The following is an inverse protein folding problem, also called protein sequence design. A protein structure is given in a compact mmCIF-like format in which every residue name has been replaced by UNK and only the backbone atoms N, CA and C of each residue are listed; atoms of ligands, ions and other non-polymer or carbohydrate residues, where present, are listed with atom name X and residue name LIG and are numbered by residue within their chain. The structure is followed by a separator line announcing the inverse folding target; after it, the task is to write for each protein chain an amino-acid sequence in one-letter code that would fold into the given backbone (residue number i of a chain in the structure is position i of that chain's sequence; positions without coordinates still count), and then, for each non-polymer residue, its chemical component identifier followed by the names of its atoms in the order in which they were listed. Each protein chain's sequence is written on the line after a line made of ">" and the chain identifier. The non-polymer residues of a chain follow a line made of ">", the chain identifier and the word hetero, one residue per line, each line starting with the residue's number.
data_IF_207189507498
#
_entry.id   IF_207189507498
#
_cell.length_a   1.000
_cell.length_b   1.000
_cell.length_c   1.000
_cell.angle_alpha   90.00
_cell.angle_beta   90.00
_cell.angle_gamma   90.00
#
_symmetry.space_group_name_H-M   'P 1'
#
loop_
_entity.id
_entity.type
_entity.pdbx_description
1 polymer ?
#
# COMPACT_ATOMS: atom_id res chain seq x y z
N UNK A 1 25.17 4.82 28.03
CA UNK A 1 23.79 4.08 28.34
C UNK A 1 22.85 5.04 27.69
N UNK A 2 22.48 4.93 26.88
CA UNK A 2 21.21 5.20 25.91
C UNK A 2 19.82 6.20 26.73
N UNK A 3 20.34 7.38 26.81
CA UNK A 3 18.75 8.04 27.50
C UNK A 3 17.54 7.84 26.73
N UNK A 4 16.50 7.44 27.66
CA UNK A 4 15.39 6.31 27.38
C UNK A 4 14.46 7.53 27.26
N UNK A 5 14.21 7.79 25.89
CA UNK A 5 13.22 9.27 25.65
C UNK A 5 11.86 9.09 26.24
N UNK A 6 11.57 10.26 27.02
CA UNK A 6 10.36 10.69 27.24
C UNK A 6 8.89 10.19 25.85
N UNK A 7 7.94 10.25 26.37
CA UNK A 7 6.58 9.85 25.58
C UNK A 7 6.75 11.32 24.76
N UNK A 8 7.23 12.40 25.38
CA UNK A 8 6.60 13.91 23.99
C UNK A 8 7.77 14.09 23.31
N UNK A 9 9.22 13.26 24.13
CA UNK A 9 10.38 13.30 22.92
C UNK A 9 10.54 12.47 22.01
N UNK A 10 9.93 11.37 21.61
CA UNK A 10 9.32 10.10 20.98
C UNK A 10 8.43 10.58 20.12
N UNK A 11 7.03 10.87 20.74
CA UNK A 11 6.17 11.74 19.79
C UNK A 11 6.54 12.88 18.83
N UNK A 12 7.50 13.68 18.97
CA UNK A 12 8.28 14.72 18.45
C UNK A 12 9.29 13.84 17.18
N UNK A 13 9.95 13.15 17.94
CA UNK A 13 11.06 12.32 17.14
C UNK A 13 10.14 11.52 15.85
N UNK A 14 9.16 10.87 16.08
CA UNK A 14 8.26 10.43 14.69
C UNK A 14 7.87 11.77 13.82
N UNK A 15 7.38 12.59 14.70
CA UNK A 15 6.87 13.68 13.47
C UNK A 15 7.67 14.66 12.96
N UNK A 16 8.83 14.58 13.36
CA UNK A 16 9.84 15.06 12.66
C UNK A 16 10.43 14.24 11.15
N UNK A 17 10.50 13.39 11.63
CA UNK A 17 10.54 12.23 10.55
C UNK A 17 9.50 12.28 9.07
N UNK A 18 8.32 12.22 9.61
CA UNK A 18 7.54 12.20 8.30
C UNK A 18 7.62 13.84 8.14
N UNK A 19 7.77 14.83 8.99
CA UNK A 19 8.22 16.06 8.39
C UNK A 19 9.43 16.51 7.15
N UNK A 20 10.64 15.72 7.66
CA UNK A 20 11.52 15.72 6.81
C UNK A 20 11.39 14.82 5.27
N UNK A 21 10.15 13.99 5.44
CA UNK A 21 10.02 13.01 4.64
C UNK A 21 9.14 13.81 3.64
N UNK A 22 8.44 14.67 3.61
CA UNK A 22 7.53 15.33 2.94
C UNK A 22 8.26 16.56 1.86
N UNK A 23 9.68 16.45 2.31
CA UNK A 23 10.35 17.44 1.28
C UNK A 23 10.59 16.45 -0.14
N UNK A 24 10.51 15.08 0.03
CA UNK A 24 10.85 13.96 -1.00
C UNK A 24 9.36 13.88 -1.67
N UNK A 25 8.64 14.30 -1.40
CA UNK A 25 7.01 14.07 -2.04
C UNK A 25 6.85 14.93 -2.86
N UNK A 26 7.77 14.81 -4.29
CA UNK A 26 7.50 15.41 -5.34
C UNK A 26 8.26 14.36 -6.48
N UNK A 27 7.72 14.61 -7.78
CA UNK A 27 7.81 13.40 -8.51
C UNK A 27 9.61 14.60 -9.58
N UNK A 28 9.67 15.76 -9.05
CA UNK A 28 10.98 16.24 -9.38
C UNK A 28 11.85 16.14 -8.94
N UNK A 29 12.24 15.70 -7.65
CA UNK A 29 13.45 14.70 -6.45
C UNK A 29 14.22 13.99 -7.35
N UNK A 30 15.46 13.52 -6.42
CA UNK A 30 16.15 12.79 -6.80
C UNK A 30 16.01 11.46 -6.78
N UNK A 31 15.82 10.16 -7.39
CA UNK A 31 15.86 8.90 -6.92
C UNK A 31 16.29 8.54 -6.19
N UNK A 32 17.61 8.95 -6.70
CA UNK A 32 18.68 8.48 -5.02
C UNK A 32 18.16 8.91 -3.56
N UNK A 33 17.75 10.57 -3.44
CA UNK A 33 17.74 10.62 -2.28
C UNK A 33 16.10 10.41 -1.68
N UNK A 34 15.64 10.40 -2.85
CA UNK A 34 14.32 9.30 -2.40
C UNK A 34 14.15 8.01 -1.93
N UNK A 35 15.40 7.80 -2.36
CA UNK A 35 15.12 5.77 -2.18
C UNK A 35 16.09 6.05 -1.00
N UNK A 36 16.92 6.61 -0.57
CA UNK A 36 17.73 7.08 0.53
C UNK A 36 16.35 7.28 1.89
N UNK A 37 15.72 8.20 1.78
CA UNK A 37 14.92 8.61 2.40
C UNK A 37 13.71 7.81 2.44
N UNK A 38 13.42 6.35 1.88
CA UNK A 38 12.49 5.29 2.15
C UNK A 38 13.92 4.54 2.99
N UNK A 39 14.93 4.37 2.80
CA UNK A 39 15.72 3.64 4.13
C UNK A 39 15.30 4.01 5.33
N UNK A 40 15.31 5.65 5.08
CA UNK A 40 15.14 6.42 6.73
C UNK A 40 13.65 6.19 6.90
N UNK A 41 13.04 5.80 6.55
CA UNK A 41 11.77 5.86 6.93
C UNK A 41 11.68 4.06 7.26
N UNK A 42 11.88 3.50 6.61
CA UNK A 42 12.75 1.74 7.12
C UNK A 42 12.91 1.36 8.59
N UNK A 43 14.15 2.48 9.09
CA UNK A 43 14.44 2.20 10.18
C UNK A 43 13.52 3.39 11.41
N UNK A 44 12.54 4.56 10.72
CA UNK A 44 11.67 5.37 11.54
C UNK A 44 10.24 3.76 12.09
N UNK A 45 10.05 3.16 10.53
CA UNK A 45 9.24 2.55 11.34
C UNK A 45 9.70 1.02 12.06
N UNK A 46 10.95 1.01 12.23
CA UNK A 46 11.50 -0.03 13.38
C UNK A 46 11.54 0.07 14.38
N UNK A 47 11.46 1.70 15.00
CA UNK A 47 11.41 2.32 16.45
C UNK A 47 10.18 2.22 16.73
N UNK A 48 9.25 2.69 15.55
CA UNK A 48 7.77 2.90 16.22
C UNK A 48 6.73 1.52 16.68
N UNK A 49 7.44 0.82 16.09
CA UNK A 49 7.34 -0.90 16.03
C UNK A 49 7.87 -1.09 17.38
N UNK A 50 8.80 -0.71 17.86
CA UNK A 50 9.09 -0.68 19.23
C UNK A 50 8.48 -0.18 20.11
N UNK A 51 8.28 1.25 20.13
CA UNK A 51 7.49 1.82 21.00
C UNK A 51 5.97 1.13 21.11
N UNK A 52 5.60 0.41 20.13
CA UNK A 52 4.26 0.38 20.19
C UNK A 52 4.11 -1.28 21.14
N UNK A 53 5.15 -1.91 20.55
CA UNK A 53 5.10 -3.45 21.31
C UNK A 53 5.52 -3.05 23.19
N UNK A 54 6.36 -1.75 23.37
CA UNK A 54 6.16 -1.27 24.96
C UNK A 54 5.09 -0.89 25.43
N UNK A 55 4.16 -0.12 24.77
CA UNK A 55 2.81 0.53 24.98
C UNK A 55 2.22 -1.01 24.83
N UNK A 56 1.81 -1.93 23.86
CA UNK A 56 0.88 -3.23 24.62
C UNK A 56 1.58 -4.09 25.26
N UNK A 57 2.79 -4.20 25.42
CA UNK A 57 3.11 -4.68 27.00
C UNK A 57 3.03 -4.32 28.14
N UNK A 58 2.42 -2.36 28.16
CA UNK A 58 2.04 -2.21 29.69
C UNK A 58 0.17 -2.18 29.44
N UNK A 59 -0.48 -2.37 28.40
CA UNK A 59 -1.81 -2.66 28.16
C UNK A 59 -2.14 -1.15 28.41
N UNK A 60 -1.20 -0.14 27.45
CA UNK A 60 -2.18 0.67 27.06
C UNK A 60 -2.60 0.96 25.77
N UNK A 61 -3.61 1.16 26.31
CA UNK A 61 -4.12 0.62 24.57
C UNK A 61 -4.12 1.94 23.53
N UNK A 62 -4.27 3.11 24.11
CA UNK A 62 -4.24 4.55 23.68
C UNK A 62 -2.95 4.78 23.10
N UNK A 63 -2.02 4.64 23.87
CA UNK A 63 -0.52 4.56 22.91
C UNK A 63 -0.66 3.39 22.21
N UNK A 64 -0.86 1.86 22.49
CA UNK A 64 -0.49 0.97 21.29
C UNK A 64 -0.97 1.45 19.99
N UNK A 65 -2.53 2.12 20.04
CA UNK A 65 -2.68 2.45 18.94
C UNK A 65 -2.65 3.86 18.30
N UNK A 66 -1.93 5.02 18.90
CA UNK A 66 -1.19 6.10 18.45
C UNK A 66 -0.06 5.79 17.63
N UNK A 67 0.62 4.66 18.17
CA UNK A 67 1.95 4.18 17.60
C UNK A 67 1.61 3.43 16.44
N UNK A 68 0.28 2.23 16.35
CA UNK A 68 0.30 1.86 15.29
C UNK A 68 -0.92 2.60 14.03
N UNK A 69 -1.10 3.75 14.58
CA UNK A 69 -1.03 5.11 13.65
C UNK A 69 0.14 5.87 12.96
N UNK A 70 1.28 6.10 13.53
CA UNK A 70 2.54 5.97 13.07
C UNK A 70 2.48 5.23 11.85
N UNK A 71 2.77 3.89 12.40
CA UNK A 71 3.32 3.12 11.74
C UNK A 71 2.34 3.36 10.17
N UNK A 72 1.19 3.23 10.14
CA UNK A 72 0.74 3.67 9.10
C UNK A 72 0.41 4.69 8.18
N UNK A 73 0.99 5.93 8.98
CA UNK A 73 0.96 7.20 8.49
C UNK A 73 2.78 7.10 8.15
N UNK A 74 3.81 6.62 8.53
CA UNK A 74 4.97 6.59 7.95
C UNK A 74 4.94 5.56 6.79
N UNK A 75 4.58 4.55 6.94
CA UNK A 75 4.29 3.69 5.75
C UNK A 75 3.81 4.01 4.52
N UNK A 76 3.00 5.21 4.35
CA UNK A 76 1.81 5.62 3.84
C UNK A 76 3.11 6.63 2.77
N UNK A 77 3.78 7.53 3.57
CA UNK A 77 4.08 8.28 3.31
C UNK A 77 5.60 7.83 2.53
N UNK A 78 6.50 6.69 2.77
CA UNK A 78 7.02 5.97 1.96
C UNK A 78 6.51 5.25 0.91
N UNK A 79 5.14 4.60 0.75
CA UNK A 79 4.80 4.19 0.09
C UNK A 79 4.40 5.75 -1.53
N UNK A 80 4.38 6.61 -0.57
CA UNK A 80 4.45 8.02 -1.75
C UNK A 80 5.13 7.93 -2.65
N UNK A 81 6.66 7.83 -1.78
CA UNK A 81 8.23 8.31 -2.12
C UNK A 81 8.04 7.46 -2.93
N UNK A 82 8.00 5.93 -2.52
CA UNK A 82 8.35 5.15 -3.95
C UNK A 82 7.62 4.84 -5.03
N UNK A 83 6.36 5.11 -4.86
CA UNK A 83 5.89 5.45 -6.32
C UNK A 83 6.60 6.50 -7.18
N UNK A 84 7.04 7.50 -6.44
CA UNK A 84 7.68 8.50 -7.28
C UNK A 84 8.65 8.18 -8.04
N UNK A 85 9.65 7.12 -7.33
CA UNK A 85 10.61 6.35 -8.43
C UNK A 85 10.78 5.34 -8.89
N UNK A 86 9.46 4.55 -8.48
CA UNK A 86 8.87 3.02 -9.43
C UNK A 86 8.54 3.87 -10.77
N UNK A 87 8.06 5.33 -10.39
CA UNK A 87 7.10 5.97 -12.42
C UNK A 87 8.42 7.00 -12.84
N UNK A 88 9.36 6.80 -11.95
CA UNK A 88 10.94 7.20 -12.89
C UNK A 88 11.93 6.24 -13.38
N UNK A 89 11.76 5.03 -12.75
CA UNK A 89 12.25 3.62 -13.56
C UNK A 89 11.15 2.89 -14.00
N UNK A 90 9.96 3.84 -14.94
CA UNK A 90 9.07 3.34 -15.73
C UNK A 90 8.19 2.02 -15.53
N UNK A 91 8.27 1.89 -14.59
CA UNK A 91 7.46 1.10 -13.97
C UNK A 91 6.11 1.25 -12.91
N UNK A 92 5.33 1.58 -14.17
CA UNK A 92 4.22 2.31 -13.76
C UNK A 92 3.29 1.14 -12.96
N UNK A 93 3.18 -0.18 -13.36
CA UNK A 93 1.96 -0.99 -12.82
C UNK A 93 3.10 -1.31 -11.42
N UNK A 94 3.75 -1.06 -10.60
CA UNK A 94 4.17 -1.16 -9.38
C UNK A 94 4.12 0.13 -8.75
N UNK A 95 4.56 1.24 -9.25
CA UNK A 95 3.87 2.57 -8.78
C UNK A 95 2.14 2.56 -8.59
N UNK A 96 1.18 2.27 -9.30
CA UNK A 96 0.14 1.69 -9.19
C UNK A 96 -0.08 1.71 -7.80
N UNK A 97 0.68 0.44 -7.16
CA UNK A 97 0.37 -0.53 -6.27
C UNK A 97 0.93 0.16 -4.83
N UNK A 98 1.96 1.04 -5.35
CA UNK A 98 2.19 1.92 -4.27
C UNK A 98 1.56 2.69 -3.44
N UNK A 99 0.99 3.98 -4.58
CA UNK A 99 -0.42 5.28 -4.57
C UNK A 99 -1.00 4.23 -4.13
N UNK A 100 -1.87 2.71 -4.43
CA UNK A 100 -2.73 2.48 -3.61
C UNK A 100 -2.69 1.71 -2.21
N UNK A 101 -1.14 1.42 -1.74
CA UNK A 101 -0.70 1.21 -0.35
C UNK A 101 -0.61 2.56 0.37
N UNK A 102 -0.15 4.02 -0.20
CA UNK A 102 -0.36 4.91 0.33
C UNK A 102 -1.68 5.16 0.68
N UNK A 103 -2.73 5.25 0.02
CA UNK A 103 -3.65 5.82 0.33
C UNK A 103 -4.75 4.57 1.52
N UNK A 104 -4.27 3.52 1.25
CA UNK A 104 -4.46 2.36 2.51
C UNK A 104 -3.71 2.96 3.93
N UNK A 105 -2.77 3.20 3.50
CA UNK A 105 -1.93 3.77 5.04
C UNK A 105 -2.09 4.78 5.42
N UNK A 106 -3.02 5.74 4.78
CA UNK A 106 -3.43 7.22 5.23
C UNK A 106 -4.98 6.81 5.84
N UNK A 107 -5.75 5.61 5.26
CA UNK A 107 -6.92 5.55 5.77
C UNK A 107 -6.83 4.93 7.06
N UNK A 108 -5.99 3.80 7.70
CA UNK A 108 -5.56 3.16 8.42
C UNK A 108 -5.18 3.68 9.38
N UNK A 109 -3.51 4.71 9.12
CA UNK A 109 -3.78 5.78 10.29
C UNK A 109 -4.78 6.55 10.86
N UNK A 110 -5.88 7.03 10.06
CA UNK A 110 -6.99 7.73 10.94
C UNK A 110 -7.84 6.81 11.32
N UNK A 111 -7.94 5.51 11.46
CA UNK A 111 -8.85 4.90 11.88
C UNK A 111 -8.11 3.98 13.18
N UNK A 112 -6.56 4.03 13.16
CA UNK A 112 -5.86 3.69 14.44
C UNK A 112 -5.93 4.95 15.52
N UNK A 113 -5.60 6.16 15.11
CA UNK A 113 -6.18 6.92 16.29
C UNK A 113 -6.24 8.48 15.97
N UNK A 114 -7.23 9.33 16.44
CA UNK A 114 -7.88 10.50 15.91
C UNK A 114 -6.31 11.46 15.72
N UNK A 115 -5.47 11.59 16.80
CA UNK A 115 -4.02 12.00 16.57
C UNK A 115 -3.33 12.12 15.53
N UNK A 116 -4.00 11.02 14.32
CA UNK A 116 -3.70 11.28 12.78
C UNK A 116 -4.74 11.51 11.79
N UNK A 117 -5.30 12.60 12.17
CA UNK A 117 -6.56 12.98 11.45
C UNK A 117 -5.96 13.96 10.11
N UNK A 118 -4.94 14.45 10.71
CA UNK A 118 -4.24 15.04 9.12
C UNK A 118 -4.02 14.53 7.99
N UNK A 119 -4.07 12.86 8.43
CA UNK A 119 -3.95 11.95 7.08
C UNK A 119 -5.24 12.26 6.03
N UNK A 120 -6.11 12.84 6.43
CA UNK A 120 -7.30 12.94 5.51
C UNK A 120 -6.73 13.77 4.68
N UNK A 121 -6.35 15.03 4.29
CA UNK A 121 -5.68 16.08 3.55
C UNK A 121 -4.28 15.27 3.13
N UNK A 122 -3.87 14.19 3.42
CA UNK A 122 -2.96 13.73 2.46
C UNK A 122 -3.42 12.60 1.42
N UNK A 123 -4.66 12.12 1.92
CA UNK A 123 -5.57 11.07 1.95
C UNK A 123 -5.81 12.21 0.13
N UNK A 124 -6.61 12.67 -0.25
CA UNK A 124 -7.21 13.87 -0.69
C UNK A 124 -6.44 14.29 -1.93
N UNK A 125 -5.04 14.59 -1.45
CA UNK A 125 -3.83 14.96 -2.26
C UNK A 125 -3.28 14.17 -3.26
N UNK A 126 -3.28 12.22 -2.89
CA UNK A 126 -3.54 10.91 -3.34
C UNK A 126 -4.07 10.82 -3.98
N UNK A 127 -5.55 10.72 -4.37
CA UNK A 127 -6.44 11.11 -4.83
C UNK A 127 -6.45 11.98 -5.90
N UNK A 128 -6.29 12.93 -5.57
CA UNK A 128 -5.46 13.53 -6.86
C UNK A 128 -4.31 13.22 -8.02
N UNK A 129 -3.45 12.68 -7.36
CA UNK A 129 -2.48 12.53 -7.90
C UNK A 129 -2.71 11.25 -8.78
N UNK A 130 -3.35 10.57 -8.35
CA UNK A 130 -4.33 9.41 -8.90
C UNK A 130 -5.11 9.48 -10.18
N UNK A 131 -5.82 10.84 -10.46
CA UNK A 131 -6.39 11.06 -11.59
C UNK A 131 -5.15 11.70 -12.74
N UNK A 132 -4.13 12.56 -11.64
CA UNK A 132 -3.13 13.37 -12.59
C UNK A 132 -2.28 11.93 -13.45
N UNK A 133 -1.59 11.42 -12.97
CA UNK A 133 -0.47 10.42 -13.07
C UNK A 133 -0.54 8.96 -13.51
N UNK A 134 -2.23 8.64 -13.29
CA UNK A 134 -2.53 7.17 -13.95
C UNK A 134 -4.04 7.65 -14.75
N UNK A 135 -4.01 6.52 -15.99
CA UNK A 135 -5.07 6.86 -16.76
C UNK A 135 -6.48 5.94 -15.95
N UNK A 136 -7.66 6.12 -16.46
CA UNK A 136 -8.23 5.28 -16.05
C UNK A 136 -8.59 4.02 -15.98
N UNK A 137 -8.80 3.32 -15.06
CA UNK A 137 -8.67 1.36 -14.42
C UNK A 137 -9.98 1.07 -14.59
N UNK A 138 -9.74 -0.24 -14.73
CA UNK A 138 -11.14 -1.14 -14.72
C UNK A 138 -10.57 -2.08 -13.67
N UNK A 139 -11.78 -1.88 -12.31
CA UNK A 139 -11.67 -3.03 -11.63
C UNK A 139 -12.18 -3.64 -11.86
N UNK A 140 -12.02 -4.66 -10.51
CA UNK A 140 -12.23 -6.49 -10.52
C UNK A 140 -12.80 -6.07 -8.97
N UNK A 141 -13.47 -6.86 -8.75
CA UNK A 141 -13.93 -7.39 -7.64
C UNK A 141 -14.26 -9.00 -7.30
N UNK A 142 -13.59 -9.91 -6.23
CA UNK A 142 -13.94 -11.39 -6.25
C UNK A 142 -15.44 -11.35 -5.04
N UNK A 143 -16.07 -12.45 -5.96
CA UNK A 143 -17.48 -12.33 -4.62
C UNK A 143 -16.68 -13.92 -4.08
N UNK A 144 -16.62 -14.18 -2.98
CA UNK A 144 -16.36 -15.23 -1.94
C UNK A 144 -17.21 -15.78 -0.90
N UNK A 145 -18.15 -16.57 -0.64
CA UNK A 145 -19.01 -17.15 -0.24
C UNK A 145 -17.43 -18.14 1.18
N UNK A 146 -17.65 -17.87 2.44
CA UNK A 146 -16.83 -18.12 3.35
C UNK A 146 -18.37 -18.97 4.27
N UNK A 147 -17.58 -20.49 4.94
CA UNK A 147 -18.37 -20.88 5.63
C UNK A 147 -18.61 -20.16 7.18
N UNK A 148 -17.52 -19.59 7.32
CA UNK A 148 -17.19 -18.52 8.89
C UNK A 148 -15.91 -18.09 8.88
N UNK A 149 -16.49 -16.90 9.00
CA UNK A 149 -15.55 -15.24 9.71
C UNK A 149 -15.02 -15.27 11.29
N UNK A 150 -13.93 -15.63 11.42
CA UNK A 150 -13.04 -15.04 12.49
C UNK A 150 -12.77 -13.64 12.63
N UNK A 151 -12.75 -13.18 13.88
CA UNK A 151 -12.11 -11.53 14.61
C UNK A 151 -10.44 -12.18 14.33
N UNK A 152 -9.80 -11.36 13.79
CA UNK A 152 -8.19 -11.25 13.84
C UNK A 152 -7.60 -10.66 15.43
N UNK A 153 -8.48 -10.41 16.17
CA UNK A 153 -8.40 -10.03 17.60
C UNK A 153 -8.71 -10.94 18.61
N UNK A 154 -9.66 -11.65 18.78
CA UNK A 154 -10.09 -12.48 19.41
C UNK A 154 -9.87 -13.96 19.16
N UNK A 155 -9.62 -14.23 17.92
CA UNK A 155 -10.25 -15.28 17.37
C UNK A 155 -11.22 -16.16 17.04
N UNK A 156 -12.44 -15.39 17.88
CA UNK A 156 -13.83 -15.98 17.78
C UNK A 156 -14.67 -15.46 16.47
N UNK A 157 -15.69 -16.26 16.40
CA UNK A 157 -16.64 -16.05 15.09
C UNK A 157 -17.13 -14.17 15.16
N UNK A 158 -17.05 -13.92 14.32
CA UNK A 158 -17.51 -12.28 14.44
C UNK A 158 -19.46 -12.07 14.51
N UNK A 159 -20.19 -13.37 15.09
CA UNK A 159 -21.30 -13.64 15.21
C UNK A 159 -21.39 -13.53 16.79
N UNK A 160 -20.31 -13.75 17.98
CA UNK A 160 -19.75 -13.69 18.99
C UNK A 160 -18.76 -12.81 19.25
N UNK A 161 -18.48 -11.79 18.69
CA UNK A 161 -17.39 -10.70 18.99
C UNK A 161 -17.90 -9.48 18.78
N UNK A 162 -17.45 -8.68 19.51
CA UNK A 162 -18.02 -7.24 19.44
C UNK A 162 -16.73 -6.36 19.17
N UNK A 163 -15.92 -7.06 18.50
CA UNK A 163 -14.66 -6.40 17.44
C UNK A 163 -15.41 -5.64 16.32
N UNK A 164 -15.18 -4.81 16.13
CA UNK A 164 -15.52 -4.15 14.94
C UNK A 164 -14.25 -4.03 13.39
N UNK A 165 -14.34 -4.46 12.47
CA UNK A 165 -13.94 -4.36 10.82
C UNK A 165 -12.82 -3.40 11.23
N UNK A 166 -12.11 -2.63 10.75
CA UNK A 166 -11.40 -1.96 10.83
C UNK A 166 -10.97 -0.87 11.80
N UNK A 167 -11.45 -1.37 13.38
CA UNK A 167 -11.03 -0.53 14.35
C UNK A 167 -9.90 -1.11 15.12
N UNK A 168 -9.50 -0.16 15.87
CA UNK A 168 -8.08 -0.56 16.22
C UNK A 168 -8.02 -1.38 17.57
N UNK A 169 -7.40 -2.00 18.33
CA UNK A 169 -7.21 -3.12 19.29
C UNK A 169 -6.09 -3.06 19.41
N UNK A 170 -5.50 -2.44 20.69
CA UNK A 170 -4.10 -2.82 21.50
C UNK A 170 -3.15 -3.12 20.50
N UNK A 171 -3.27 -1.63 19.19
CA UNK A 171 -1.71 -1.93 18.54
C UNK A 171 -2.11 -2.22 17.21
N UNK A 172 -3.31 -2.76 16.79
CA UNK A 172 -3.62 -3.37 15.79
C UNK A 172 -5.33 -3.62 15.27
N UNK A 173 -5.10 -3.48 14.29
CA UNK A 173 -6.65 -3.56 13.17
C UNK A 173 -7.38 -4.54 13.25
N UNK A 174 -8.29 -4.58 13.81
CA UNK A 174 -9.55 -5.89 13.45
C UNK A 174 -9.66 -6.23 11.93
N UNK A 175 -9.69 -7.21 11.98
CA UNK A 175 -10.07 -7.56 10.04
C UNK A 175 -10.43 -9.43 10.12
N UNK A 176 -11.22 -9.20 9.32
CA UNK A 176 -12.33 -11.32 9.30
C UNK A 176 -11.24 -11.68 8.32
N UNK A 177 -10.88 -13.03 9.28
CA UNK A 177 -10.18 -13.93 8.63
C UNK A 177 -11.52 -14.84 8.20
N UNK A 178 -11.49 -14.90 6.95
CA UNK A 178 -12.47 -16.10 6.07
C UNK A 178 -11.66 -17.75 6.31
N UNK A 179 -12.78 -17.92 7.01
CA UNK A 179 -12.45 -19.55 6.67
C UNK A 179 -13.27 -20.45 5.71
N UNK A 180 -12.64 -21.14 4.94
CA UNK A 180 -12.67 -22.30 4.08
C UNK A 180 -13.40 -21.59 2.47
N UNK A 181 -13.06 -20.76 2.44
CA UNK A 181 -13.05 -19.23 1.22
C UNK A 181 -13.70 -19.98 0.06
N UNK A 182 -14.58 -20.41 -0.55
CA UNK A 182 -14.99 -20.53 -1.75
C UNK A 182 -15.39 -19.38 -2.56
N UNK A 183 -14.60 -19.33 -4.15
CA UNK A 183 -15.05 -18.36 -5.24
C UNK A 183 -16.34 -18.33 -5.65
N UNK A 184 -16.90 -17.44 -6.11
CA UNK A 184 -18.45 -17.73 -6.45
C UNK A 184 -18.45 -16.96 -7.59
N UNK A 185 -17.83 -15.46 -8.01
CA UNK A 185 -17.63 -14.72 -8.91
C UNK A 185 -16.75 -13.89 -9.13
N UNK A 186 -16.54 -13.12 -10.12
CA UNK A 186 -15.43 -12.23 -10.51
C UNK A 186 -16.17 -10.97 -11.29
N UNK A 187 -16.08 -9.84 -10.25
CA UNK A 187 -17.09 -8.87 -11.73
C UNK A 187 -16.51 -7.50 -11.47
N UNK A 188 -17.07 -6.59 -13.12
CA UNK A 188 -16.23 -5.40 -13.21
C UNK A 188 -17.31 -4.47 -12.07
N UNK A 189 -16.69 -3.33 -11.26
CA UNK A 189 -16.96 -2.26 -10.30
C UNK A 189 -16.43 -1.27 -10.41
N UNK A 190 -16.91 -0.09 -10.13
CA UNK A 190 -16.78 0.59 -9.94
C UNK A 190 -15.95 1.58 -8.87
N UNK A 191 -15.87 1.10 -7.66
CA UNK A 191 -15.47 0.90 -6.32
C UNK A 191 -15.54 -0.54 -5.73
N UNK A 192 -13.49 -0.73 -6.25
CA UNK A 192 -13.51 -1.92 -5.70
C UNK A 192 -12.97 -1.51 -4.17
N UNK A 193 -12.85 -3.22 -2.95
CA UNK A 193 -12.61 -2.82 -1.63
C UNK A 193 -11.02 -2.04 -1.70
N UNK A 194 -9.99 -3.37 -2.59
CA UNK A 194 -8.74 -2.63 -2.93
C UNK A 194 -8.67 -2.57 -4.78
N UNK A 195 -8.07 -1.12 -4.89
CA UNK A 195 -7.73 -0.51 -6.34
C UNK A 195 -6.94 -1.05 -6.85
N UNK A 196 -5.52 -2.48 -6.57
CA UNK A 196 -4.78 -2.88 -6.83
C UNK A 196 -5.36 -4.18 -8.16
N UNK A 197 -6.67 -4.48 -7.25
CA UNK A 197 -7.59 -5.21 -8.24
C UNK A 197 -8.12 -4.99 -9.59
N UNK A 198 -7.44 -4.94 -10.39
CA UNK A 198 -7.76 -4.68 -11.72
C UNK A 198 -7.28 -5.23 -13.31
N UNK A 199 -7.48 -4.89 -14.17
CA UNK A 199 -7.13 -5.10 -15.64
C UNK A 199 -5.93 -4.93 -15.60
N UNK A 200 -4.98 -5.70 -15.79
CA UNK A 200 -3.84 -5.34 -16.01
C UNK A 200 -2.99 -5.45 -17.54
N UNK A 201 -3.80 -6.28 -17.99
CA UNK A 201 -3.31 -6.08 -19.94
C UNK A 201 -4.54 -6.67 -20.42
N UNK A 202 -4.38 -6.59 -21.80
CA UNK A 202 -5.59 -6.95 -22.32
C UNK A 202 -4.55 -7.13 -24.37
N UNK A 203 -5.46 -8.75 -24.58
CA UNK A 203 -4.92 -9.06 -25.87
C UNK A 203 -5.54 -8.45 -26.73
N UNK A 204 -4.45 -7.87 -27.91
CA UNK A 204 -4.48 -7.45 -29.18
C UNK A 204 -3.97 -7.84 -30.51
N UNK A 205 -4.45 -7.40 -32.07
CA UNK A 205 -3.56 -7.76 -33.14
C UNK A 205 -2.08 -8.15 -33.02
N UNK A 206 -1.73 -7.37 -31.99
CA UNK A 206 0.25 -7.42 -32.41
C UNK A 206 0.45 -7.74 -30.87
N UNK A 207 -0.14 -8.30 -29.91
CA UNK A 207 0.19 -8.85 -28.48
C UNK A 207 -0.53 -8.36 -27.63
N UNK A 208 0.25 -8.56 -25.99
CA UNK A 208 -0.50 -8.32 -24.79
C UNK A 208 -0.50 -6.58 -24.80
N UNK A 209 -1.14 -6.16 -24.94
CA UNK A 209 -1.11 -4.21 -24.37
C UNK A 209 -1.63 -4.14 -22.95
N UNK A 210 -0.16 -3.78 -22.53
CA UNK A 210 -0.27 -3.28 -20.56
C UNK A 210 -1.71 -1.79 -20.88
N UNK A 211 -2.64 -2.05 -19.59
CA UNK A 211 -3.42 -1.03 -19.43
C UNK A 211 -2.87 0.45 -18.69
N UNK A 212 -1.98 0.71 -18.11
CA UNK A 212 -1.31 1.50 -17.77
C UNK A 212 -0.37 2.02 -18.79
N UNK A 213 0.74 1.43 -19.00
CA UNK A 213 1.78 2.22 -20.04
C UNK A 213 1.40 1.92 -21.51
N UNK A 214 0.36 1.30 -22.21
CA UNK A 214 0.24 1.29 -23.40
C UNK A 214 1.18 0.10 -24.35
N UNK A 215 2.51 -0.22 -23.26
CA UNK A 215 3.14 -1.13 -23.81
C UNK A 215 2.72 -2.59 -24.36
N UNK A 216 3.96 -2.53 -25.46
CA UNK A 216 2.74 -4.01 -26.45
C UNK A 216 4.13 -5.09 -25.96
N UNK A 217 3.37 -6.49 -25.40
CA UNK A 217 4.53 -7.64 -25.21
C UNK A 217 4.10 -8.17 -26.14
N UNK A 218 5.11 -8.87 -27.27
CA UNK A 218 4.89 -9.92 -28.05
C UNK A 218 4.59 -11.20 -27.55
N UNK A 219 3.30 -11.99 -28.42
CA UNK A 219 3.01 -13.26 -28.23
C UNK A 219 4.40 -14.02 -28.21
N UNK A 220 3.86 -14.98 -27.04
CA UNK A 220 4.95 -16.28 -26.96
C UNK A 220 4.78 -17.05 -28.17
N UNK A 221 5.68 -18.24 -28.50
CA UNK A 221 5.74 -18.97 -29.69
C UNK A 221 3.99 -19.90 -29.35
N UNK A 222 3.32 -19.97 -30.21
CA UNK A 222 1.99 -21.04 -30.38
C UNK A 222 0.60 -19.78 -29.77
N UNK A 223 1.14 -18.54 -29.48
CA UNK A 223 0.25 -17.81 -29.35
C UNK A 223 -0.47 -17.09 -30.66
N UNK A 224 -1.13 -16.97 -30.64
CA UNK A 224 -2.07 -16.06 -31.80
C UNK A 224 -3.27 -14.91 -31.77
N UNK A 225 -3.41 -14.42 -32.75
CA UNK A 225 -4.75 -13.49 -32.35
C UNK A 225 -5.77 -13.67 -33.70
N UNK A 226 -7.12 -13.32 -33.25
CA UNK A 226 -8.16 -13.57 -34.24
C UNK A 226 -9.31 -12.99 -34.04
N UNK A 227 -9.50 -12.00 -35.05
CA UNK A 227 -10.62 -10.87 -34.93
C UNK A 227 -12.10 -11.01 -34.35
N UNK A 228 -12.23 -12.73 -34.23
CA UNK A 228 -13.39 -13.52 -34.01
C UNK A 228 -13.21 -14.36 -32.56
N UNK A 229 -12.29 -14.32 -31.94
CA UNK A 229 -12.05 -14.73 -30.69
C UNK A 229 -12.68 -13.82 -29.76
N UNK A 230 -12.77 -14.58 -28.44
CA UNK A 230 -12.94 -13.95 -27.10
C UNK A 230 -11.99 -12.85 -26.96
N UNK A 231 -12.42 -11.54 -26.06
CA UNK A 231 -11.24 -10.88 -25.59
C UNK A 231 -11.01 -11.67 -24.51
N UNK A 232 -9.36 -11.64 -24.19
CA UNK A 232 -8.87 -12.47 -23.67
C UNK A 232 -8.08 -10.96 -22.47
N UNK A 233 -7.67 -11.12 -21.64
CA UNK A 233 -7.44 -9.97 -20.55
C UNK A 233 -6.97 -10.73 -19.28
N UNK A 234 -5.51 -10.00 -18.68
CA UNK A 234 -4.73 -10.38 -17.90
C UNK A 234 -5.38 -9.57 -16.49
N UNK A 235 -5.63 -10.29 -15.41
CA UNK A 235 -6.34 -9.18 -14.38
C UNK A 235 -5.44 -9.59 -12.39
N UNK A 236 -5.46 -8.82 -11.83
CA UNK A 236 -5.37 -8.79 -10.44
C UNK A 236 -6.86 -8.85 -9.87
N UNK A 237 -7.08 -10.45 -9.24
CA UNK A 237 -8.74 -10.43 -8.99
C UNK A 237 -8.33 -10.11 -7.47
N UNK A 238 -7.24 -10.59 -6.43
CA UNK A 238 -7.33 -10.87 -5.12
C UNK A 238 -5.94 -10.15 -4.95
N UNK A 239 -5.80 -9.23 -3.95
CA UNK A 239 -4.34 -8.42 -3.42
C UNK A 239 -4.41 -10.01 -1.78
N UNK A 240 -3.54 -10.51 -1.64
CA UNK A 240 -3.82 -10.99 0.23
C UNK A 240 -2.88 -10.44 0.91
N UNK A 241 -2.14 -9.50 0.54
CA UNK A 241 -1.46 -8.47 1.46
C UNK A 241 -2.27 -7.15 2.06
N UNK A 242 -2.70 -7.91 2.93
CA UNK A 242 -3.65 -6.00 3.66
C UNK A 242 -2.81 -4.93 3.78
N UNK A 243 -1.72 -4.94 4.23
CA UNK A 243 -0.88 -3.70 4.43
C UNK A 243 0.25 -3.66 3.63
N UNK A 244 0.03 -3.55 2.10
CA UNK A 244 1.21 -3.22 1.63
C UNK A 244 2.25 -2.07 1.85
N UNK A 245 1.27 -1.29 2.61
CA UNK A 245 2.51 0.43 2.89
C UNK A 245 3.39 -0.15 4.19
N UNK A 246 3.38 -1.48 4.55
CA UNK A 246 4.48 -2.33 5.59
C UNK A 246 5.61 -2.95 5.22
N UNK A 247 5.41 -2.91 3.01
CA UNK A 247 6.99 -3.62 2.51
C UNK A 247 7.88 -2.91 2.71
N UNK A 248 9.02 -3.47 2.77
CA UNK A 248 10.16 -2.45 3.06
C UNK A 248 10.71 -2.27 1.55
N UNK A 249 11.71 -0.72 2.00
CA UNK A 249 12.15 -0.23 0.53
C UNK A 249 12.97 -1.22 -0.41
N UNK A 250 13.69 -2.47 0.62
CA UNK A 250 14.46 -3.48 -0.48
C UNK A 250 13.47 -4.10 -0.83
N UNK A 251 12.60 -4.78 -0.74
CA UNK A 251 11.37 -5.50 -1.43
C UNK A 251 11.05 -4.66 -2.16
N UNK A 252 10.43 -3.47 -2.41
CA UNK A 252 10.09 -2.94 -3.78
C UNK A 252 10.70 -2.24 -4.57
N UNK A 253 11.82 -1.56 -4.12
CA UNK A 253 12.99 -1.06 -5.64
C UNK A 253 13.93 -1.98 -5.32
N UNK A 254 14.19 -2.65 -4.84
CA UNK A 254 15.35 -3.56 -4.71
C UNK A 254 16.72 -2.90 -4.12
N UNK A 255 17.98 -3.31 -4.12
CA UNK A 255 19.25 -2.30 -3.80
C UNK A 255 19.35 -1.58 -4.63
N UNK A 256 19.92 -0.25 -4.38
CA UNK A 256 20.35 0.26 -4.97
C UNK A 256 21.36 0.60 -6.10
N UNK A 257 20.44 0.35 -7.62
CA UNK A 257 21.46 0.17 -8.63
C UNK A 257 22.26 1.19 -9.48
N UNK A 258 23.60 1.13 -9.70
CA UNK A 258 24.06 2.32 -10.41
C UNK A 258 23.80 2.72 -10.94
N UNK A 259 22.54 2.16 -11.93
CA UNK A 259 21.75 3.06 -13.14
C UNK A 259 20.79 3.90 -12.32
N UNK A 260 20.18 3.91 -11.16
CA UNK A 260 19.23 4.86 -10.68
C UNK A 260 20.42 5.91 -10.09
N UNK A 261 21.79 6.30 -10.62
CA UNK A 261 22.64 7.31 -10.08
C UNK A 261 23.16 8.21 -11.33
N UNK A 262 22.71 7.77 -12.32
CA UNK A 262 22.83 8.14 -13.90
C UNK A 262 22.01 8.53 -14.73
N UNK A 263 21.79 9.90 -15.27
CA UNK A 263 21.04 10.29 -15.91
C UNK A 263 20.87 9.46 -17.36
N UNK A 264 20.13 9.00 -17.80
CA UNK A 264 20.05 7.95 -18.92
C UNK A 264 19.75 9.18 -20.16
N UNK A 265 21.04 9.92 -20.34
CA UNK A 265 21.37 10.53 -21.85
C UNK A 265 21.00 9.79 -23.04
N UNK A 266 19.76 9.43 -23.62
CA UNK A 266 20.05 9.11 -25.02
C UNK A 266 21.03 9.94 -25.82
#
# INVERSE_FOLDING_TARGET
>A
MSKKLSLPELIEHFNDGIKEAENFLCLARSSPLQHEQCLMLDVLLYNVAKAKQIAVTNHNEDLANLFLGFECAIGAMRSEIMMYVLLKRDDANAAWDRLVAAQMGCLDAMRAHQGLSNCAKRLADLQDLERVFFPPQVFISAGFVSIRLDCSICGQPTSQCNHLRGRPYMGQLCEFIHRQPRGDHIALVEVPADKRCRVVSFKTKDGHKNRITWELTPYSEGESYSENEVLEVSTIFLALQRFPYMESTEKVLGPMTPSDLLPKIA
#
